data_IF_984343708853
#
_entry.id   IF_984343708853
#
_cell.length_a   1.000
_cell.length_b   1.000
_cell.length_c   1.000
_cell.angle_alpha   90.00
_cell.angle_beta   90.00
_cell.angle_gamma   90.00
#
_symmetry.space_group_name_H-M   'P 1'
#
loop_
_entity.id
_entity.type
_entity.pdbx_description
1 polymer ?
#
# COMPACT_ATOMS: atom_id res chain seq x y z
N UNK A 1 19.06 1.28 -4.98
CA UNK A 1 17.85 0.23 -4.45
C UNK A 1 18.50 0.44 -3.11
N UNK A 2 17.32 0.34 -2.13
CA UNK A 2 17.34 -0.22 -0.92
C UNK A 2 17.07 -1.37 -0.45
N UNK A 3 17.51 -2.10 0.63
CA UNK A 3 17.82 -3.30 0.90
C UNK A 3 16.40 -3.51 0.44
N UNK A 4 15.77 -3.21 2.04
CA UNK A 4 14.53 -3.29 1.87
C UNK A 4 13.56 -3.85 0.81
N UNK A 5 13.47 -2.77 -0.66
CA UNK A 5 12.90 -2.67 -1.54
C UNK A 5 13.33 -4.38 -2.59
N UNK A 6 14.40 -4.23 -2.38
CA UNK A 6 14.92 -5.81 -2.91
C UNK A 6 14.09 -7.07 -2.50
N UNK A 7 14.26 -7.10 -1.37
CA UNK A 7 13.75 -8.21 -0.32
C UNK A 7 11.95 -7.77 -0.95
N UNK A 8 11.52 -6.71 -0.84
CA UNK A 8 9.70 -7.27 -0.85
C UNK A 8 9.93 -7.41 -2.62
N UNK A 9 10.40 -6.83 -3.24
CA UNK A 9 10.38 -7.59 -4.86
C UNK A 9 10.76 -8.89 -5.42
N UNK A 10 11.57 -9.74 -4.77
CA UNK A 10 11.93 -10.60 -4.35
C UNK A 10 10.73 -11.73 -4.03
N UNK A 11 10.18 -11.14 -2.95
CA UNK A 11 8.90 -12.06 -2.47
C UNK A 11 7.59 -12.19 -3.12
N UNK A 12 7.42 -10.92 -3.93
CA UNK A 12 6.90 -10.45 -4.82
C UNK A 12 6.99 -11.67 -5.85
N UNK A 13 7.65 -11.68 -6.36
CA UNK A 13 8.33 -12.38 -7.67
C UNK A 13 8.40 -13.76 -7.07
N UNK A 14 8.41 -14.08 -6.25
CA UNK A 14 8.56 -16.32 -5.67
C UNK A 14 7.04 -15.89 -5.57
N UNK A 15 5.85 -14.87 -5.29
CA UNK A 15 4.49 -15.46 -5.03
C UNK A 15 4.18 -15.21 -6.95
N UNK A 16 4.65 -14.86 -7.89
CA UNK A 16 4.28 -15.22 -9.34
C UNK A 16 3.31 -13.56 -9.60
N UNK A 17 3.65 -12.75 -8.73
CA UNK A 17 2.82 -11.88 -9.17
C UNK A 17 3.04 -11.46 -10.72
N UNK A 18 2.28 -10.47 -11.45
CA UNK A 18 2.66 -10.16 -12.75
C UNK A 18 3.96 -8.58 -12.16
N UNK A 19 4.54 -8.47 -13.68
CA UNK A 19 5.42 -7.28 -13.29
C UNK A 19 5.00 -6.50 -13.00
N UNK A 20 3.78 -5.87 -13.97
CA UNK A 20 3.33 -4.24 -13.59
C UNK A 20 2.61 -4.05 -12.14
N UNK A 21 2.01 -5.29 -11.07
CA UNK A 21 1.65 -5.33 -10.02
C UNK A 21 2.83 -5.11 -9.11
N UNK A 22 3.70 -5.93 -9.12
CA UNK A 22 5.36 -6.00 -8.87
C UNK A 22 5.54 -4.40 -8.55
N UNK A 23 5.49 -3.81 -9.86
CA UNK A 23 5.96 -2.20 -9.91
C UNK A 23 5.04 -1.42 -9.44
N UNK A 24 3.60 -1.72 -9.38
CA UNK A 24 2.71 -1.08 -8.38
C UNK A 24 3.23 -1.13 -6.75
N UNK A 25 3.23 -1.87 -6.69
CA UNK A 25 3.27 -2.45 -5.49
C UNK A 25 4.72 -1.62 -4.46
N UNK A 26 5.67 -2.06 -4.89
CA UNK A 26 7.12 -1.31 -4.33
C UNK A 26 7.09 0.51 -4.73
N UNK A 27 6.38 0.45 -6.15
CA UNK A 27 6.27 2.23 -5.49
C UNK A 27 5.05 2.69 -4.78
N UNK A 28 4.38 2.24 -4.34
CA UNK A 28 3.22 2.55 -3.19
C UNK A 28 4.11 2.38 -2.06
N UNK A 29 5.13 1.34 -1.46
CA UNK A 29 5.81 1.80 -0.66
C UNK A 29 7.13 2.77 -0.43
N UNK A 30 7.21 2.66 -1.67
CA UNK A 30 8.56 3.79 -1.80
C UNK A 30 7.94 5.10 -1.62
N UNK A 31 6.25 5.54 -1.93
CA UNK A 31 5.86 6.52 -2.24
C UNK A 31 5.79 7.18 -0.46
N UNK A 32 4.90 5.86 0.26
CA UNK A 32 4.81 6.00 1.88
C UNK A 32 6.42 6.44 2.42
N UNK A 33 7.29 6.02 1.95
CA UNK A 33 8.40 5.87 2.50
C UNK A 33 8.59 7.64 1.74
N UNK A 34 8.68 7.44 1.09
CA UNK A 34 9.39 9.42 1.01
C UNK A 34 8.54 10.59 1.64
N UNK A 35 6.90 10.22 1.60
CA UNK A 35 6.10 10.78 2.30
C UNK A 35 6.31 11.06 3.87
N UNK A 36 6.93 9.66 4.43
CA UNK A 36 7.65 10.43 6.10
C UNK A 36 8.87 10.87 5.84
N UNK A 37 9.43 10.10 5.04
CA UNK A 37 10.88 10.63 5.20
C UNK A 37 11.84 9.29 6.25
N UNK A 38 11.14 8.58 6.36
CA UNK A 38 11.09 7.33 6.96
C UNK A 38 11.57 6.12 6.23
N UNK A 39 11.88 4.75 6.64
CA UNK A 39 11.69 3.56 6.50
C UNK A 39 10.58 3.20 6.96
N UNK A 40 10.06 2.31 5.71
CA UNK A 40 8.72 2.21 5.75
C UNK A 40 8.30 0.88 6.67
N UNK A 41 9.35 0.18 7.29
CA UNK A 41 8.79 -0.94 8.32
C UNK A 41 8.95 -0.23 9.36
N UNK A 42 9.29 1.05 9.67
CA UNK A 42 9.12 1.80 10.88
C UNK A 42 7.71 3.18 11.27
N UNK A 43 7.35 2.69 9.87
CA UNK A 43 5.93 3.49 9.49
C UNK A 43 5.02 2.72 10.53
N UNK A 44 4.26 3.24 11.20
CA UNK A 44 3.13 2.87 11.81
C UNK A 44 1.67 2.76 11.38
N UNK A 45 0.58 2.02 12.20
CA UNK A 45 -0.95 1.75 11.16
C UNK A 45 -1.46 2.89 10.96
N UNK A 46 -1.50 4.22 12.55
CA UNK A 46 -2.11 5.13 11.91
C UNK A 46 -1.50 6.01 11.07
N UNK A 47 0.11 5.84 10.94
CA UNK A 47 0.76 7.13 9.50
C UNK A 47 -0.09 6.45 8.33
N UNK A 48 -0.08 5.01 8.32
CA UNK A 48 -0.56 4.74 7.23
C UNK A 48 -2.14 5.00 6.55
N UNK A 49 -2.44 4.69 7.65
CA UNK A 49 -4.35 5.30 7.58
C UNK A 49 -4.29 7.03 6.84
N UNK A 50 -3.42 7.92 7.72
CA UNK A 50 -3.40 8.95 7.36
C UNK A 50 -3.07 9.19 6.03
N UNK A 51 -1.66 8.44 5.21
CA UNK A 51 -1.29 8.52 4.34
C UNK A 51 -2.58 8.11 2.89
N UNK A 52 -3.20 6.73 3.48
CA UNK A 52 -4.32 6.18 2.32
C UNK A 52 -5.08 7.62 2.41
N UNK A 53 -5.83 8.32 3.61
CA UNK A 53 -6.20 9.50 3.66
C UNK A 53 -6.14 10.62 2.38
N UNK A 54 -4.99 10.88 2.95
CA UNK A 54 -4.04 11.71 1.70
C UNK A 54 -4.12 11.55 0.41
N UNK A 55 -4.27 10.53 0.41
CA UNK A 55 -4.05 10.05 -1.36
C UNK A 55 -5.71 9.96 -2.23
N UNK A 56 -6.81 9.87 -0.50
CA UNK A 56 -8.12 10.00 -1.52
C UNK A 56 -8.68 11.51 -1.25
N UNK A 57 -8.21 12.23 -0.50
CA UNK A 57 -8.47 13.48 -0.43
C UNK A 57 -8.01 14.79 -0.56
N UNK A 58 -6.76 14.58 -1.09
CA UNK A 58 -5.85 15.55 -0.73
C UNK A 58 -5.13 15.56 -2.37
N UNK A 59 -5.08 14.24 -3.18
CA UNK A 59 -4.49 13.84 -4.39
C UNK A 59 -5.68 13.52 -5.30
N UNK A 60 -7.18 13.52 -4.83
CA UNK A 60 -7.55 13.23 -5.53
C UNK A 60 -8.23 11.92 -6.45
N UNK A 61 -6.98 11.18 -6.64
CA UNK A 61 -6.95 9.40 -7.14
C UNK A 61 -7.75 8.86 -7.48
N UNK A 62 -7.60 8.38 -8.54
CA UNK A 62 -8.88 7.23 -8.78
C UNK A 62 -9.37 6.20 -7.91
N UNK A 63 -10.32 5.72 -7.43
CA UNK A 63 -10.37 4.53 -6.77
C UNK A 63 -9.82 3.57 -6.81
N UNK A 64 -9.72 3.44 -8.29
CA UNK A 64 -8.72 2.12 -8.19
C UNK A 64 -7.15 2.00 -7.78
N UNK A 65 -6.71 3.26 -8.00
CA UNK A 65 -5.34 3.52 -7.28
C UNK A 65 -5.24 3.39 -6.23
N UNK A 66 -6.19 4.42 -5.41
CA UNK A 66 -6.16 3.98 -3.97
C UNK A 66 -6.30 2.40 -3.41
N UNK A 67 -7.52 1.91 -3.88
CA UNK A 67 -7.53 0.30 -3.77
C UNK A 67 -6.04 -0.31 -3.93
N UNK A 68 -5.31 -0.21 -5.35
CA UNK A 68 -4.24 -1.43 -5.68
C UNK A 68 -2.98 -0.50 -4.37
N UNK A 69 -3.23 0.66 -3.77
CA UNK A 69 -2.20 1.07 -3.13
C UNK A 69 -2.92 0.31 -1.80
N UNK A 70 -3.72 0.11 -1.35
CA UNK A 70 -4.37 -0.58 -0.18
C UNK A 70 -3.67 -2.09 0.06
N UNK A 71 -3.80 -2.58 -1.39
CA UNK A 71 -3.72 -3.88 -1.45
C UNK A 71 -2.55 -4.07 -1.08
N UNK A 72 -1.29 -3.05 -1.70
CA UNK A 72 0.55 -2.96 -1.77
C UNK A 72 0.48 -3.19 -0.60
N UNK A 73 0.43 -2.30 0.71
CA UNK A 73 0.23 -2.13 2.12
C UNK A 73 0.06 -3.13 3.02
N UNK A 74 -0.99 -3.31 2.30
CA UNK A 74 -1.62 -4.81 3.07
C UNK A 74 -0.74 -6.20 3.06
N UNK A 75 -0.19 -5.77 1.72
CA UNK A 75 0.79 -7.05 1.46
C UNK A 75 2.59 -6.93 1.82
N UNK A 76 2.49 -5.64 1.93
CA UNK A 76 3.86 -5.47 2.77
C UNK A 76 3.73 -5.87 3.88
N UNK A 77 3.05 -4.97 4.96
CA UNK A 77 2.96 -5.47 5.97
C UNK A 77 2.49 -6.53 6.81
N UNK A 78 1.52 -7.21 6.53
CA UNK A 78 0.81 -8.55 6.86
C UNK A 78 1.47 -9.65 6.18
N UNK A 79 1.99 -9.77 5.21
CA UNK A 79 2.55 -10.75 4.44
C UNK A 79 4.32 -11.03 4.36
N UNK A 80 4.63 -9.73 3.77
CA UNK A 80 6.00 -9.71 4.15
C UNK A 80 6.55 -9.39 5.61
N UNK A 81 6.46 -8.43 6.13
CA UNK A 81 6.87 -7.78 7.48
C UNK A 81 6.03 -8.53 9.09
N UNK A 82 5.30 -9.74 7.86
CA UNK A 82 4.41 -10.52 9.21
C UNK A 82 3.69 -9.85 10.51
N UNK A 83 2.93 -8.79 10.34
CA UNK A 83 2.55 -7.64 11.37
C UNK A 83 1.12 -8.63 11.36
N UNK A 84 0.49 -8.76 12.49
CA UNK A 84 -0.67 -10.09 12.59
C UNK A 84 -1.66 -8.75 12.31
N UNK A 85 -2.55 -9.09 11.80
CA UNK A 85 -3.65 -8.27 11.32
C UNK A 85 -4.60 -6.92 12.40
N UNK A 86 -4.47 -8.05 13.65
CA UNK A 86 -5.21 -7.61 14.61
C UNK A 86 -3.86 -6.12 15.82
N UNK A 87 -2.74 -6.29 15.04
CA UNK A 87 -2.07 -5.00 15.57
C UNK A 87 -1.49 -3.71 14.56
N UNK A 88 -2.04 -4.13 13.41
CA UNK A 88 -1.38 -3.39 12.51
C UNK A 88 -3.25 -2.76 11.19
N UNK A 89 -3.57 -2.11 11.67
CA UNK A 89 -5.42 -1.63 11.26
C UNK A 89 -4.86 -1.17 9.94
N UNK A 90 -4.87 -1.33 8.52
CA UNK A 90 -5.11 -0.77 6.84
C UNK A 90 -6.29 -0.68 6.68
N UNK A 91 -7.06 0.46 7.00
CA UNK A 91 -8.37 0.68 6.47
C UNK A 91 -8.75 0.05 4.89
N UNK A 92 -9.51 -0.88 4.86
CA UNK A 92 -10.04 -1.08 3.79
C UNK A 92 -10.81 -0.29 2.93
N UNK A 93 -10.43 0.60 1.57
CA UNK A 93 -11.53 1.93 1.28
C UNK A 93 -12.58 1.27 0.90
N UNK A 94 -13.97 1.84 1.28
CA UNK A 94 -15.21 1.86 1.31
C UNK A 94 -15.35 2.60 -0.20
N UNK A 95 -15.62 1.19 -1.31
CA UNK A 95 -15.78 2.01 -2.56
C UNK A 95 -17.01 2.80 -2.48
N UNK A 96 -16.39 4.07 -3.04
CA UNK A 96 -17.98 4.88 -3.04
C UNK A 96 -18.73 4.47 -4.14
N UNK A 97 -19.93 3.91 -3.76
CA UNK A 97 -21.29 3.27 -4.83
C UNK A 97 -21.54 4.23 -5.85
N UNK A 98 -20.91 4.00 -6.88
CA UNK A 98 -21.90 4.51 -8.02
C UNK A 98 -22.66 4.12 -8.18
N UNK A 99 -23.96 4.98 -7.89
CA UNK A 99 -25.16 4.71 -8.34
C UNK A 99 -25.46 4.43 -9.70
N UNK A 100 -26.01 3.96 -10.23
CA UNK A 100 -26.26 3.24 -11.49
C UNK A 100 -26.97 4.76 -12.22
N UNK A 101 -26.75 5.11 -12.90
CA UNK A 101 -27.26 6.32 -14.17
C UNK A 101 -28.21 5.43 -14.76
N UNK A 102 -29.43 5.44 -14.36
CA UNK A 102 -30.63 5.18 -15.11
C UNK A 102 -30.96 6.24 -16.06
#
# INVERSE_FOLDING_TARGET
MTELRTQFTRFLETRNYAPGTICRYVLTVADLAQHYHRRPDRINDEEVQNFLHNMAYRRKLRWSTIHTAVCALHCFYHRFLRHPPHQFMIPTPRLPKRLPLV
#
